data_IF_697289888040
#
_entry.id   IF_697289888040
#
_cell.length_a   1.000
_cell.length_b   1.000
_cell.length_c   1.000
_cell.angle_alpha   90.00
_cell.angle_beta   90.00
_cell.angle_gamma   90.00
#
_symmetry.space_group_name_H-M   'P 1'
#
loop_
_entity.id
_entity.type
_entity.pdbx_description
1 polymer ?
#
# COMPACT_ATOMS: atom_id res chain seq x y z
N UNK A 1 9.25 -15.94 -9.03
CA UNK A 1 8.85 -14.58 -7.68
C UNK A 1 7.49 -15.16 -6.68
N UNK A 2 8.15 -15.66 -6.00
CA UNK A 2 6.57 -15.63 -5.11
C UNK A 2 5.31 -15.22 -4.77
N UNK A 3 4.60 -15.12 -4.41
CA UNK A 3 3.42 -14.59 -4.16
C UNK A 3 3.66 -13.69 -3.05
N UNK A 4 4.04 -13.79 -2.16
CA UNK A 4 4.75 -13.01 -1.39
C UNK A 4 5.29 -11.80 -1.82
N UNK A 5 6.30 -12.26 -2.50
CA UNK A 5 7.35 -11.08 -2.56
C UNK A 5 6.59 -10.27 -3.68
N UNK A 6 5.62 -10.60 -4.66
CA UNK A 6 4.85 -9.76 -5.14
C UNK A 6 4.27 -8.41 -4.54
N UNK A 7 3.31 -9.06 -3.48
CA UNK A 7 2.84 -8.28 -2.45
C UNK A 7 3.50 -7.02 -1.84
N UNK A 8 4.82 -7.85 -1.62
CA UNK A 8 5.79 -7.16 -1.03
C UNK A 8 6.53 -5.81 -1.77
N UNK A 9 6.39 -6.15 -3.28
CA UNK A 9 6.69 -5.34 -4.43
C UNK A 9 5.99 -4.39 -4.61
N UNK A 10 4.43 -4.82 -5.09
CA UNK A 10 3.64 -4.05 -4.77
C UNK A 10 3.79 -2.72 -3.45
N UNK A 11 3.38 -3.24 -2.45
CA UNK A 11 3.67 -1.97 -1.54
C UNK A 11 4.84 -1.02 -1.73
N UNK A 12 5.97 -1.58 -1.89
CA UNK A 12 7.33 -0.61 -2.37
C UNK A 12 6.91 0.74 -3.41
N UNK A 13 6.24 -0.05 -4.34
CA UNK A 13 5.27 0.92 -5.07
C UNK A 13 4.38 1.57 -4.84
N UNK A 14 3.13 1.50 -4.24
CA UNK A 14 2.01 2.03 -3.02
C UNK A 14 2.52 3.19 -2.46
N UNK A 15 4.40 3.25 -2.01
CA UNK A 15 4.44 3.84 -0.70
C UNK A 15 4.90 5.57 -1.88
N UNK A 16 5.84 5.04 -2.62
CA UNK A 16 5.73 6.30 -3.59
C UNK A 16 5.11 7.07 -4.38
N UNK A 17 3.55 6.11 -4.69
CA UNK A 17 2.68 6.98 -5.24
C UNK A 17 1.70 7.39 -4.49
N UNK A 18 1.64 7.19 -3.09
CA UNK A 18 1.15 8.24 -2.03
C UNK A 18 1.98 9.26 -1.62
N UNK A 19 3.15 8.86 -1.54
CA UNK A 19 4.11 10.64 -1.83
C UNK A 19 3.49 11.36 -2.79
N UNK A 20 3.74 11.12 -4.21
CA UNK A 20 3.25 12.55 -5.03
C UNK A 20 1.84 12.20 -5.21
N UNK A 21 0.50 12.08 -4.40
CA UNK A 21 -0.78 12.35 -4.40
C UNK A 21 -0.57 14.28 -4.16
N UNK A 22 -0.11 14.07 -2.74
CA UNK A 22 -0.73 15.71 -2.36
C UNK A 22 0.23 16.37 -3.21
N UNK A 23 1.21 16.33 -4.23
CA UNK A 23 1.88 17.37 -5.40
C UNK A 23 1.13 17.40 -6.42
N UNK A 24 0.09 16.41 -6.95
CA UNK A 24 -0.98 16.42 -7.69
C UNK A 24 -1.61 17.53 -7.55
N UNK A 25 -1.70 18.33 -6.67
CA UNK A 25 -2.50 19.31 -6.28
C UNK A 25 -4.61 19.49 -6.66
N UNK A 26 -5.00 18.08 -6.34
CA UNK A 26 -6.52 17.33 -6.77
C UNK A 26 -6.60 18.82 -6.25
N UNK A 27 -8.01 19.04 -6.71
CA UNK A 27 -8.55 20.29 -5.61
C UNK A 27 -10.41 19.31 -5.56
N UNK A 28 -10.84 19.87 -4.13
CA UNK A 28 -11.65 19.05 -3.87
C UNK A 28 -12.38 18.91 -2.41
N UNK A 29 -13.21 19.00 -1.84
CA UNK A 29 -13.24 18.96 -0.41
C UNK A 29 -14.76 18.04 -0.47
N UNK A 30 -14.42 17.36 0.74
CA UNK A 30 -15.60 15.76 0.45
C UNK A 30 -15.93 16.08 2.47
N UNK A 31 -16.94 16.42 2.95
CA UNK A 31 -17.19 16.62 4.50
C UNK A 31 -16.16 17.81 5.02
N UNK A 32 -15.39 19.02 4.54
CA UNK A 32 -14.32 19.76 5.04
C UNK A 32 -13.19 18.82 4.76
N UNK A 33 -12.65 18.27 4.72
CA UNK A 33 -11.51 16.78 4.00
C UNK A 33 -11.17 16.96 2.72
N UNK A 34 -9.66 17.85 2.54
CA UNK A 34 -9.22 17.59 1.03
C UNK A 34 -9.46 16.67 0.21
N UNK A 35 -9.72 16.16 -0.76
CA UNK A 35 -9.84 14.98 -1.63
C UNK A 35 -8.72 13.93 -1.31
N UNK A 36 -7.57 14.79 -1.50
CA UNK A 36 -5.94 14.09 -1.51
C UNK A 36 -5.82 13.24 0.13
N UNK A 37 -6.33 13.90 1.29
CA UNK A 37 -5.97 13.34 2.06
C UNK A 37 -6.79 11.75 2.63
N UNK A 38 -8.19 11.97 2.05
CA UNK A 38 -9.08 10.83 1.83
C UNK A 38 -8.26 9.31 0.60
N UNK A 39 -7.41 9.76 -0.49
CA UNK A 39 -7.38 9.14 -1.44
C UNK A 39 -6.35 8.44 -0.72
N UNK A 40 -5.32 9.07 -0.11
CA UNK A 40 -4.23 8.99 0.76
C UNK A 40 -4.32 7.71 1.88
N UNK A 41 -5.24 8.06 2.56
CA UNK A 41 -5.80 7.25 3.80
C UNK A 41 -6.27 5.69 3.18
N UNK A 42 -6.92 5.64 2.13
CA UNK A 42 -6.97 4.40 1.05
C UNK A 42 -6.38 3.85 0.58
N UNK A 43 -5.47 4.52 0.30
CA UNK A 43 -3.96 4.07 -0.36
C UNK A 43 -3.23 3.49 0.97
N UNK A 44 -3.23 3.84 1.69
CA UNK A 44 -3.03 3.11 3.36
C UNK A 44 -3.08 2.44 4.25
N UNK A 45 -4.48 2.14 3.85
CA UNK A 45 -5.34 1.23 4.19
C UNK A 45 -4.82 -0.56 3.20
N UNK A 46 -5.09 -0.36 1.75
CA UNK A 46 -4.73 -1.12 0.99
C UNK A 46 -3.50 -1.55 1.44
N UNK A 47 -2.25 -0.39 1.36
CA UNK A 47 -1.16 -1.17 1.63
C UNK A 47 -0.94 -1.89 3.06
N UNK A 48 -1.53 -1.40 4.19
CA UNK A 48 -1.56 -2.38 5.25
C UNK A 48 -2.20 -3.82 5.14
N UNK A 49 -2.86 -3.81 4.69
CA UNK A 49 -3.82 -4.83 4.48
C UNK A 49 -2.82 -6.15 3.15
N UNK A 50 -2.44 -5.31 3.02
CA UNK A 50 -1.20 -6.10 1.62
C UNK A 50 0.08 -6.39 2.05
N UNK A 51 0.59 -5.83 3.41
CA UNK A 51 1.31 -6.46 4.68
C UNK A 51 0.98 -7.61 5.15
N UNK A 52 -0.25 -6.97 5.75
CA UNK A 52 -0.50 -8.23 6.60
C UNK A 52 -0.81 -9.62 6.09
N UNK A 53 -1.29 -9.59 4.31
CA UNK A 53 -1.59 -10.85 4.00
C UNK A 53 -0.45 -11.52 3.04
N UNK A 54 1.02 -10.46 2.87
CA UNK A 54 2.17 -10.93 2.54
C UNK A 54 2.92 -11.99 3.32
N UNK A 55 2.75 -11.55 4.67
CA UNK A 55 3.08 -12.03 5.87
C UNK A 55 2.55 -13.45 6.30
N UNK A 56 1.05 -13.23 6.55
CA UNK A 56 0.86 -14.90 6.32
C UNK A 56 0.66 -15.79 5.46
N UNK A 57 0.85 -15.22 4.07
CA UNK A 57 1.02 -16.30 3.24
C UNK A 57 2.11 -16.69 3.24
N UNK A 58 3.61 -16.13 3.23
CA UNK A 58 4.87 -16.66 3.54
C UNK A 58 4.89 -17.88 4.78
N UNK A 59 4.12 -17.03 5.79
CA UNK A 59 4.05 -18.30 6.94
C UNK A 59 3.42 -19.33 6.88
N UNK A 60 2.05 -19.50 6.01
CA UNK A 60 1.28 -20.76 5.98
C UNK A 60 2.19 -21.88 4.75
N UNK A 61 2.62 -20.37 4.09
CA UNK A 61 3.11 -21.44 3.11
C UNK A 61 4.68 -21.71 3.11
N UNK A 62 5.38 -21.68 3.79
CA UNK A 62 6.64 -22.07 4.49
C UNK A 62 7.77 -21.08 3.35
N UNK A 63 7.16 -20.31 2.81
CA UNK A 63 7.60 -19.62 1.55
C UNK A 63 8.62 -18.32 2.32
N UNK A 64 8.95 -18.37 3.63
CA UNK A 64 9.98 -17.21 4.49
C UNK A 64 11.48 -16.78 3.81
N UNK A 65 11.09 -16.08 2.60
CA UNK A 65 11.91 -15.76 2.06
C UNK A 65 13.14 -14.40 2.57
N UNK A 66 14.24 -14.39 2.66
CA UNK A 66 15.38 -13.24 3.25
C UNK A 66 14.99 -11.74 2.55
N UNK A 67 14.06 -11.84 1.13
CA UNK A 67 13.91 -10.32 0.59
C UNK A 67 12.56 -9.39 1.36
N UNK A 68 11.62 -9.62 2.21
CA UNK A 68 11.38 -9.47 3.20
C UNK A 68 11.40 -9.29 4.33
#
# INVERSE_FOLDING_TARGET
MNLPNKLTILRILLVPIMVIIPYLKIQGVFLDIPISFLIMELIFIIASITDKLDGTIARKRNLVTTFG
#
